data_IF_279371795215
#
_entry.id   IF_279371795215
#
_cell.length_a   1.000
_cell.length_b   1.000
_cell.length_c   1.000
_cell.angle_alpha   90.00
_cell.angle_beta   90.00
_cell.angle_gamma   90.00
#
_symmetry.space_group_name_H-M   'P 1'
#
loop_
_entity.id
_entity.type
_entity.pdbx_description
1 polymer ?
#
# COMPACT_ATOMS: atom_id res chain seq x y z
N UNK A 1 7.92 13.96 -4.32
CA UNK A 1 6.54 12.84 -4.13
C UNK A 1 7.60 11.69 -3.38
N UNK A 2 6.47 11.33 -2.81
CA UNK A 2 6.66 10.14 -1.54
C UNK A 2 7.20 8.84 -2.55
N UNK A 3 7.79 7.74 -2.53
CA UNK A 3 7.84 6.68 -3.27
C UNK A 3 6.90 5.89 -2.44
N UNK A 4 5.78 5.12 -2.83
CA UNK A 4 5.18 4.42 -2.19
C UNK A 4 5.01 3.12 -3.43
N UNK A 5 5.04 2.03 -2.08
CA UNK A 5 5.81 0.89 -2.63
C UNK A 5 4.46 -0.25 -1.98
N UNK A 6 3.68 -0.79 -2.42
CA UNK A 6 2.88 -2.12 -2.48
C UNK A 6 3.94 -3.28 -2.67
N UNK A 7 3.79 -4.43 -1.26
CA UNK A 7 4.32 -5.64 -1.73
C UNK A 7 3.14 -6.61 -1.22
N UNK A 8 2.75 -7.32 -2.38
CA UNK A 8 2.01 -8.71 -1.87
C UNK A 8 2.71 -9.77 -1.03
N UNK A 9 1.50 -10.06 -0.11
CA UNK A 9 2.08 -11.16 0.86
C UNK A 9 0.72 -12.26 0.72
N UNK A 10 1.10 -13.38 0.74
CA UNK A 10 0.26 -14.99 1.29
C UNK A 10 0.56 -15.15 2.41
N UNK A 11 -0.25 -15.87 2.77
CA UNK A 11 0.30 -17.55 3.37
C UNK A 11 1.01 -18.47 2.41
N UNK A 12 1.83 -19.37 3.22
CA UNK A 12 2.16 -20.17 2.85
C UNK A 12 1.58 -21.61 2.91
N UNK A 13 -0.11 -21.92 2.77
CA UNK A 13 -1.01 -22.52 2.27
C UNK A 13 -1.01 -23.74 1.20
N UNK A 14 -1.15 -25.00 0.88
CA UNK A 14 -0.72 -25.75 0.28
C UNK A 14 -2.43 -25.47 -0.92
N UNK A 15 -3.09 -25.54 -0.32
CA UNK A 15 -4.74 -25.04 -0.85
C UNK A 15 -4.78 -23.58 -0.98
N UNK A 16 -4.57 -23.34 -2.48
CA UNK A 16 -4.75 -21.91 -3.24
C UNK A 16 -6.04 -21.09 -2.70
N UNK A 17 -7.01 -21.76 -2.36
CA UNK A 17 -8.32 -20.78 -2.25
C UNK A 17 -8.16 -20.85 -0.22
N UNK A 18 -7.49 -21.68 0.10
CA UNK A 18 -7.40 -21.28 1.54
C UNK A 18 -6.43 -19.85 1.97
N UNK A 19 -5.47 -19.58 0.57
CA UNK A 19 -3.97 -18.68 1.11
C UNK A 19 -4.83 -17.16 1.27
N UNK A 20 -4.38 -16.56 2.19
CA UNK A 20 -5.15 -15.57 2.52
C UNK A 20 -3.90 -14.60 2.08
N UNK A 21 -4.38 -13.64 1.26
CA UNK A 21 -3.51 -12.75 0.32
C UNK A 21 -3.60 -11.25 1.08
N UNK A 22 -2.80 -10.33 1.13
CA UNK A 22 -2.94 -9.40 1.67
C UNK A 22 -1.59 -8.35 0.95
N UNK A 23 -1.73 -6.91 0.69
CA UNK A 23 -0.99 -6.05 0.31
C UNK A 23 -0.16 -5.22 1.49
N UNK A 24 1.09 -5.52 1.83
CA UNK A 24 1.81 -4.35 2.42
C UNK A 24 1.95 -3.52 2.09
N UNK A 25 1.81 -1.98 2.89
CA UNK A 25 2.17 -0.25 2.17
C UNK A 25 3.50 0.34 2.83
N UNK A 26 4.35 0.50 1.44
CA UNK A 26 5.69 1.15 2.37
C UNK A 26 5.47 2.59 1.73
N UNK A 27 5.82 4.04 2.38
CA UNK A 27 5.81 5.00 2.06
C UNK A 27 7.88 5.51 2.08
N UNK A 28 8.15 5.48 1.05
CA UNK A 28 9.89 5.72 1.17
C UNK A 28 10.52 4.65 1.99
N UNK A 29 10.01 3.30 1.34
CA UNK A 29 10.50 2.27 2.50
C UNK A 29 10.65 2.03 3.76
N UNK A 30 9.16 3.01 4.75
CA UNK A 30 8.62 2.16 6.16
C UNK A 30 7.41 1.98 5.70
N UNK A 31 7.05 0.92 6.11
CA UNK A 31 5.69 0.35 6.51
C UNK A 31 4.79 1.27 7.35
N UNK A 32 3.45 1.41 6.62
CA UNK A 32 2.78 2.30 6.70
C UNK A 32 1.39 1.11 7.14
N UNK A 33 1.00 0.24 6.34
CA UNK A 33 -0.17 -0.49 7.08
C UNK A 33 -0.33 -1.95 6.09
N UNK A 34 -1.36 -2.31 6.05
CA UNK A 34 -1.61 -3.42 5.06
C UNK A 34 -3.19 -3.58 4.49
N UNK A 35 -3.58 -4.13 3.33
CA UNK A 35 -4.92 -4.04 3.14
C UNK A 35 -4.75 -5.54 2.27
N UNK A 36 -6.29 -6.26 2.77
CA UNK A 36 -6.57 -7.24 1.83
C UNK A 36 -7.26 -7.29 0.75
N UNK A 37 -7.40 -6.43 0.36
CA UNK A 37 -8.07 -5.86 -1.30
C UNK A 37 -7.06 -4.94 -2.33
N UNK A 38 -7.02 -5.35 -3.36
CA UNK A 38 -5.68 -4.49 -4.38
C UNK A 38 -6.49 -3.61 -4.86
N UNK A 39 -7.60 -3.28 -5.24
CA UNK A 39 -8.31 -1.99 -5.07
C UNK A 39 -8.06 -0.92 -3.79
N UNK A 40 -8.25 -1.54 -2.78
CA UNK A 40 -8.52 -0.33 -1.47
C UNK A 40 -6.88 -0.38 -1.39
N UNK A 41 -5.67 -0.82 -1.98
CA UNK A 41 -4.45 -0.98 -1.81
C UNK A 41 -3.62 0.19 -2.46
N UNK A 42 -4.44 -0.08 -3.59
CA UNK A 42 -4.60 1.15 -4.94
C UNK A 42 -4.88 2.43 -4.64
N UNK A 43 -5.57 2.53 -4.57
CA UNK A 43 -6.53 3.78 -3.98
C UNK A 43 -5.61 4.36 -3.41
N UNK A 44 -5.22 4.05 -2.08
CA UNK A 44 -4.27 4.56 -0.97
C UNK A 44 -3.46 4.52 -1.36
N UNK A 45 -2.64 3.80 -2.17
CA UNK A 45 -1.54 4.02 -3.21
C UNK A 45 -1.42 5.88 -3.56
N UNK A 46 -2.28 5.43 -4.56
CA UNK A 46 -3.07 6.53 -5.33
C UNK A 46 -3.05 8.42 -4.28
N UNK A 47 -3.86 8.10 -3.81
CA UNK A 47 -4.03 9.11 -2.56
C UNK A 47 -2.56 9.16 -1.39
N UNK A 48 -1.40 8.59 -1.11
CA UNK A 48 -0.25 8.52 -0.30
C UNK A 48 0.94 9.03 -1.79
N UNK A 49 0.66 9.01 -3.00
CA UNK A 49 1.42 9.25 -3.65
C UNK A 49 1.15 11.42 -4.24
N UNK A 50 -0.23 11.41 -4.14
CA UNK A 50 -1.02 12.89 -4.20
C UNK A 50 -0.79 13.78 -2.90
N UNK A 51 -0.95 12.89 -1.72
CA UNK A 51 -0.90 13.68 -0.44
C UNK A 51 0.44 13.99 -0.02
N UNK A 52 1.93 13.84 -0.80
CA UNK A 52 2.83 14.14 -0.99
C UNK A 52 3.40 15.01 -1.77
N UNK A 53 2.51 15.64 -2.51
CA UNK A 53 2.44 16.73 -3.64
C UNK A 53 1.67 18.13 -2.96
N UNK A 54 1.39 17.84 -1.41
CA UNK A 54 0.39 19.12 -0.63
C UNK A 54 1.88 19.69 -0.41
N UNK A 55 3.09 20.35 -0.99
CA UNK A 55 3.57 21.90 -0.23
C UNK A 55 2.21 22.68 0.17
N UNK A 56 2.72 22.99 1.06
CA UNK A 56 2.12 24.10 2.06
C UNK A 56 2.37 25.23 1.75
N UNK A 57 1.55 25.32 0.94
CA UNK A 57 1.04 27.30 0.66
C UNK A 57 1.00 28.24 1.32
N UNK A 58 2.12 28.43 1.97
CA UNK A 58 2.73 29.29 2.97
C UNK A 58 1.72 30.54 2.69
N UNK A 59 0.43 31.38 3.57
CA UNK A 59 0.36 32.40 3.59
C UNK A 59 -0.05 32.56 4.80
#
# INVERSE_FOLDING_TARGET
MPTVTLKRQSTDEANVSLRDVWYDIYVDGEYVTSRNDICDALDLKAELEQSGTTEPESE
#
